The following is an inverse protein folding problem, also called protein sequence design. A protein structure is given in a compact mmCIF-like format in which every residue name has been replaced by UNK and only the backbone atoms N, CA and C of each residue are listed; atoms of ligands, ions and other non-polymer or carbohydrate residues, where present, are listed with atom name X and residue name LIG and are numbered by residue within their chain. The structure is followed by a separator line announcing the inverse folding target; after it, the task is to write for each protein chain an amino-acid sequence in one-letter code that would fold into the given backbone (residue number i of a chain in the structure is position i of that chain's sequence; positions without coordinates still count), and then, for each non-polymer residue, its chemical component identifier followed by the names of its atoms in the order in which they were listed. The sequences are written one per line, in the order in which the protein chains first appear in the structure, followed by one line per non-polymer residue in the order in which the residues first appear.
data_IF_665648142715
#
_entry.id   IF_665648142715
#
_cell.length_a   1.000
_cell.length_b   1.000
_cell.length_c   1.000
_cell.angle_alpha   90.00
_cell.angle_beta   90.00
_cell.angle_gamma   90.00
#
_symmetry.space_group_name_H-M   'P 1'
#
loop_
_entity.id
_entity.type
_entity.pdbx_description
1 polymer ?
#
# COMPACT_ATOMS: atom_id res chain seq x y z
N UNK A 1 22.17 50.25 -61.52
CA UNK A 1 23.36 50.30 -60.46
C UNK A 1 22.56 50.03 -58.90
N UNK A 2 22.62 49.38 -58.03
CA UNK A 2 23.40 48.32 -57.63
C UNK A 2 23.32 48.12 -56.97
N UNK A 3 22.78 46.40 -56.31
CA UNK A 3 23.46 45.21 -55.75
C UNK A 3 23.57 45.65 -54.54
N UNK A 4 22.65 44.97 -52.95
CA UNK A 4 23.20 43.96 -53.46
C UNK A 4 22.62 42.78 -51.89
N UNK A 5 22.01 41.91 -52.15
CA UNK A 5 22.21 40.81 -50.30
C UNK A 5 21.91 41.37 -49.32
N UNK A 6 20.28 40.95 -49.02
CA UNK A 6 19.92 39.67 -48.01
C UNK A 6 20.84 38.36 -48.33
N UNK A 7 21.32 37.35 -47.34
CA UNK A 7 20.89 36.98 -46.15
C UNK A 7 22.09 36.64 -44.91
N UNK A 8 21.37 36.60 -44.08
CA UNK A 8 22.13 36.72 -42.67
C UNK A 8 21.27 35.22 -42.21
N UNK A 9 21.53 34.05 -42.67
CA UNK A 9 21.70 33.42 -41.89
C UNK A 9 21.17 32.85 -40.92
N UNK A 10 19.78 32.04 -40.68
CA UNK A 10 19.96 31.23 -39.71
C UNK A 10 20.57 30.70 -38.74
N UNK A 11 20.60 31.65 -37.70
CA UNK A 11 21.68 31.32 -36.54
C UNK A 11 20.25 31.25 -35.03
N UNK A 12 20.24 30.40 -34.41
CA UNK A 12 19.35 30.28 -33.08
C UNK A 12 18.45 29.84 -33.12
N UNK A 13 17.80 28.53 -33.95
CA UNK A 13 16.71 27.46 -33.21
C UNK A 13 17.23 26.48 -32.91
N UNK A 14 17.65 26.81 -31.59
CA UNK A 14 18.72 25.79 -30.96
C UNK A 14 19.07 25.89 -29.49
N UNK A 15 17.52 26.37 -28.82
CA UNK A 15 17.17 26.45 -27.87
C UNK A 15 15.80 26.42 -26.71
N UNK A 16 15.31 25.41 -27.15
CA UNK A 16 14.60 24.49 -26.81
C UNK A 16 14.80 22.56 -26.61
N UNK A 17 15.62 22.39 -25.33
CA UNK A 17 16.25 21.31 -25.70
C UNK A 17 16.66 21.34 -23.71
N UNK A 18 16.25 22.47 -22.64
CA UNK A 18 16.95 22.11 -21.55
C UNK A 18 15.94 21.89 -20.47
N UNK A 19 16.17 20.29 -20.47
CA UNK A 19 15.44 19.94 -18.82
C UNK A 19 13.89 19.99 -18.35
N UNK A 20 13.68 19.19 -18.77
CA UNK A 20 11.91 18.96 -17.97
C UNK A 20 12.46 17.21 -18.32
N UNK A 21 13.39 16.57 -17.01
CA UNK A 21 13.48 15.75 -16.61
C UNK A 21 13.53 15.83 -15.22
N UNK A 22 13.16 16.76 -14.32
CA UNK A 22 12.62 16.68 -12.92
C UNK A 22 11.76 15.32 -12.87
N UNK A 23 12.33 14.50 -12.37
CA UNK A 23 11.55 13.30 -12.00
C UNK A 23 10.61 13.77 -10.78
N UNK A 24 9.54 13.56 -10.67
CA UNK A 24 8.88 14.21 -9.60
C UNK A 24 9.47 13.31 -8.33
N UNK A 25 9.80 14.31 -7.17
CA UNK A 25 10.44 13.79 -5.92
C UNK A 25 9.23 12.66 -5.41
N UNK A 26 8.94 11.77 -5.65
CA UNK A 26 7.56 11.18 -5.48
C UNK A 26 7.44 10.63 -3.55
N UNK A 27 6.83 11.62 -3.49
CA UNK A 27 6.28 11.98 -1.97
C UNK A 27 5.73 11.01 -1.25
N UNK A 28 5.54 10.32 -0.11
CA UNK A 28 4.80 9.78 0.59
C UNK A 28 3.34 10.35 1.14
N UNK A 29 2.50 9.77 0.37
CA UNK A 29 1.10 10.59 0.98
C UNK A 29 0.98 9.44 2.21
N UNK A 30 0.02 10.62 2.92
CA UNK A 30 -0.57 9.47 4.09
C UNK A 30 -1.84 9.21 3.59
N UNK A 31 -2.60 8.46 4.14
CA UNK A 31 -3.80 7.24 3.82
C UNK A 31 -4.91 8.01 4.19
N UNK A 32 -5.08 8.55 2.73
CA UNK A 32 -6.42 9.56 3.24
C UNK A 32 -7.83 8.64 2.46
N UNK A 33 -8.52 7.59 3.79
CA UNK A 33 -10.05 7.15 3.23
C UNK A 33 -9.99 5.83 3.66
N UNK A 34 -11.20 4.86 3.80
CA UNK A 34 -11.09 3.76 4.21
C UNK A 34 -10.42 2.94 3.61
N UNK A 35 -9.34 2.07 4.79
CA UNK A 35 -8.94 0.30 4.28
C UNK A 35 -9.74 -0.16 2.97
N UNK A 36 -8.59 -0.23 1.86
CA UNK A 36 -8.76 -1.19 0.82
C UNK A 36 -7.86 -2.47 1.01
N UNK A 37 -8.49 -3.72 0.49
CA UNK A 37 -8.50 -5.14 0.66
C UNK A 37 -7.28 -5.21 -0.19
N UNK A 38 -5.96 -5.69 0.51
CA UNK A 38 -4.76 -6.27 -1.20
C UNK A 38 -4.79 -7.92 -0.50
N UNK A 39 -3.56 -8.28 -1.59
CA UNK A 39 -2.83 -9.68 -1.77
C UNK A 39 -2.54 -9.91 -0.32
N UNK A 40 -2.73 -11.10 0.22
CA UNK A 40 -1.82 -11.26 1.63
C UNK A 40 -2.94 -10.73 3.12
N UNK A 41 -3.91 -9.67 2.53
CA UNK A 41 -4.85 -9.80 3.98
C UNK A 41 -5.27 -11.44 4.00
N UNK A 42 -6.02 -11.48 5.17
CA UNK A 42 -6.69 -12.40 5.50
C UNK A 42 -8.55 -11.73 5.89
N UNK A 43 -9.19 -12.39 5.82
CA UNK A 43 -10.55 -11.79 5.68
C UNK A 43 -11.64 -12.64 6.25
N UNK A 44 -12.68 -12.66 7.72
CA UNK A 44 -12.94 -13.49 7.88
C UNK A 44 -14.13 -13.16 7.00
N UNK A 45 -14.92 -14.37 6.97
CA UNK A 45 -16.71 -14.00 6.21
C UNK A 45 -17.30 -14.66 7.36
N UNK A 46 -18.21 -14.55 7.23
CA UNK A 46 -19.34 -14.90 8.45
C UNK A 46 -20.67 -14.88 7.34
N UNK A 47 -20.93 -16.45 6.80
CA UNK A 47 -22.50 -16.46 6.43
C UNK A 47 -23.38 -17.27 7.20
N UNK A 48 -24.38 -16.53 7.85
CA UNK A 48 -25.03 -16.42 8.77
C UNK A 48 -26.44 -17.66 8.73
N UNK A 49 -26.09 -18.79 9.27
CA UNK A 49 -26.82 -20.11 9.13
C UNK A 49 -26.09 -21.06 8.36
N UNK A 50 -24.88 -20.90 8.22
CA UNK A 50 -24.22 -21.78 7.33
C UNK A 50 -22.71 -21.70 7.27
N UNK A 51 -22.54 -22.79 8.85
CA UNK A 51 -20.99 -23.06 9.22
C UNK A 51 -19.96 -23.13 8.67
N UNK A 52 -20.22 -23.88 7.43
CA UNK A 52 -19.24 -24.31 6.25
C UNK A 52 -18.78 -23.22 5.83
N UNK A 53 -19.54 -22.42 5.39
CA UNK A 53 -18.81 -21.14 4.44
C UNK A 53 -18.00 -19.76 4.96
N UNK A 54 -18.27 -20.10 6.48
CA UNK A 54 -17.95 -19.12 7.42
C UNK A 54 -16.43 -19.48 7.68
N UNK A 55 -15.89 -18.81 7.16
CA UNK A 55 -14.30 -19.02 7.93
C UNK A 55 -13.09 -18.18 7.46
N UNK A 56 -11.89 -18.12 7.63
CA UNK A 56 -11.37 -17.26 7.49
C UNK A 56 -10.51 -17.58 5.77
N UNK A 57 -10.45 -16.87 4.88
CA UNK A 57 -10.07 -16.73 3.61
C UNK A 57 -8.90 -15.19 3.78
N UNK A 58 -7.42 -15.86 2.89
CA UNK A 58 -6.54 -15.30 2.13
C UNK A 58 -7.06 -14.38 0.89
N UNK A 59 -6.89 -13.16 0.59
CA UNK A 59 -6.70 -12.56 -0.45
C UNK A 59 -5.40 -13.34 -1.54
N UNK A 60 -5.81 -13.38 -2.26
CA UNK A 60 -4.61 -14.31 -3.52
C UNK A 60 -3.73 -13.08 -4.17
N UNK A 61 -2.86 -13.34 -4.71
CA UNK A 61 -2.33 -13.03 -6.06
C UNK A 61 -2.90 -12.10 -6.62
N UNK A 62 -4.18 -12.89 -7.42
CA UNK A 62 -4.65 -11.97 -8.31
C UNK A 62 -6.22 -11.08 -7.43
N UNK A 63 -5.99 -10.67 -6.59
CA UNK A 63 -7.15 -10.34 -5.50
C UNK A 63 -8.12 -10.93 -5.47
N UNK A 64 -8.19 -11.83 -5.31
CA UNK A 64 -9.46 -12.66 -5.02
C UNK A 64 -9.47 -13.34 -3.72
N UNK A 65 -10.53 -13.88 -2.74
CA UNK A 65 -10.85 -14.80 -2.48
C UNK A 65 -11.25 -16.63 -2.48
N UNK A 66 -11.14 -17.48 -2.51
CA UNK A 66 -11.17 -18.79 -3.29
C UNK A 66 -12.26 -19.50 -1.63
N UNK A 67 -13.76 -19.21 -2.14
CA UNK A 67 -14.83 -19.39 -1.12
C UNK A 67 -15.71 -20.91 -1.90
N UNK A 68 -16.00 -21.62 -0.68
CA UNK A 68 -16.75 -23.21 -1.48
C UNK A 68 -18.35 -22.01 -2.31
N UNK A 69 -18.74 -23.00 -2.82
CA UNK A 69 -19.80 -22.62 -4.15
C UNK A 69 -19.44 -21.80 -5.38
N UNK A 70 -19.10 -20.92 -5.07
CA UNK A 70 -18.82 -19.33 -5.75
C UNK A 70 -17.53 -19.37 -6.10
N UNK A 71 -16.08 -20.53 -5.78
CA UNK A 71 -14.97 -20.03 -6.31
C UNK A 71 -13.95 -18.85 -5.84
N UNK A 72 -13.66 -18.20 -6.86
CA UNK A 72 -12.71 -17.07 -6.61
C UNK A 72 -13.94 -15.56 -6.79
N UNK A 73 -14.14 -14.99 -5.92
CA UNK A 73 -14.57 -14.05 -5.50
C UNK A 73 -13.56 -12.84 -5.22
N UNK A 74 -12.95 -11.58 -6.52
CA UNK A 74 -12.49 -10.33 -6.52
C UNK A 74 -12.78 -9.26 -5.96
N UNK A 75 -12.24 -9.26 -4.30
CA UNK A 75 -12.28 -8.12 -3.64
C UNK A 75 -10.77 -7.07 -3.49
N UNK A 76 -9.70 -7.24 -3.89
CA UNK A 76 -8.71 -6.69 -4.29
C UNK A 76 -9.34 -4.78 -4.43
N UNK A 77 -8.94 -4.04 -3.48
CA UNK A 77 -9.24 -2.29 -3.43
C UNK A 77 -10.52 -2.19 -3.49
N UNK A 78 -11.48 -3.22 -2.98
CA UNK A 78 -12.95 -2.96 -2.12
C UNK A 78 -12.52 -2.74 -0.62
N UNK A 79 -13.57 -1.80 -0.18
CA UNK A 79 -13.82 -1.61 1.32
C UNK A 79 -14.18 -2.78 1.55
N UNK A 80 -13.94 -3.63 3.03
CA UNK A 80 -15.06 -4.43 3.40
C UNK A 80 -16.43 -4.53 2.93
N UNK A 81 -17.11 -3.21 3.03
CA UNK A 81 -18.50 -2.87 2.57
C UNK A 81 -18.52 -3.28 1.80
N UNK A 82 -17.96 -3.03 0.65
CA UNK A 82 -18.18 -3.10 -0.97
C UNK A 82 -17.86 -4.54 -1.22
N UNK A 83 -16.64 -5.51 -0.47
CA UNK A 83 -16.17 -7.17 -0.88
C UNK A 83 -17.79 -7.88 -0.15
N UNK A 84 -18.21 -7.46 1.03
CA UNK A 84 -19.70 -8.19 1.61
C UNK A 84 -20.60 -8.08 0.71
N UNK A 85 -20.93 -6.91 0.07
CA UNK A 85 -21.81 -6.93 -1.05
C UNK A 85 -21.63 -7.65 -2.08
N UNK A 86 -20.03 -7.57 -2.82
CA UNK A 86 -19.74 -9.07 -3.71
C UNK A 86 -19.92 -10.03 -4.00
N UNK A 87 -19.52 -10.67 -2.75
CA UNK A 87 -19.73 -12.08 -1.97
C UNK A 87 -21.46 -11.89 -1.52
N UNK A 88 -22.10 -11.76 -1.15
CA UNK A 88 -23.24 -11.76 -0.96
C UNK A 88 -24.32 -11.87 -2.53
N UNK A 89 -23.88 -10.77 -3.30
CA UNK A 89 -24.30 -11.23 -4.78
C UNK A 89 -24.03 -12.48 -5.52
N UNK A 90 -22.72 -13.08 -5.06
CA UNK A 90 -21.84 -13.88 -5.81
C UNK A 90 -22.97 -15.41 -5.10
N UNK A 91 -23.45 -15.61 -3.93
CA UNK A 91 -23.84 -16.46 -3.33
C UNK A 91 -25.44 -16.84 -3.35
N UNK A 92 -26.00 -15.23 -3.92
CA UNK A 92 -27.38 -15.35 -4.59
C UNK A 92 -27.26 -15.32 -5.75
N UNK A 93 -26.45 -15.52 -6.59
CA UNK A 93 -26.58 -16.04 -7.82
C UNK A 93 -27.19 -17.46 -8.71
N UNK A 94 -26.97 -18.42 -7.80
CA UNK A 94 -27.67 -19.55 -7.66
C UNK A 94 -27.88 -20.66 -6.76
N UNK A 95 -26.90 -20.31 -5.31
CA UNK A 95 -26.59 -21.34 -4.01
C UNK A 95 -27.73 -20.74 -2.99
N UNK A 96 -27.86 -19.61 -3.21
CA UNK A 96 -28.61 -19.62 -1.72
C UNK A 96 -29.35 -18.31 -2.29
N UNK A 97 -31.00 -17.86 -1.46
CA UNK A 97 -32.17 -17.18 -1.73
C UNK A 97 -31.40 -15.28 -1.33
N UNK A 98 -31.45 -16.12 0.18
CA UNK A 98 -31.08 -14.66 0.84
C UNK A 98 -29.86 -14.85 1.56
N UNK A 99 -28.97 -14.79 1.30
CA UNK A 99 -27.74 -14.88 1.89
C UNK A 99 -27.38 -13.27 2.72
N UNK A 100 -27.26 -13.88 4.15
CA UNK A 100 -26.53 -12.73 4.82
C UNK A 100 -25.37 -12.97 5.46
N UNK A 101 -24.46 -11.92 4.89
CA UNK A 101 -22.91 -12.31 4.88
C UNK A 101 -22.27 -11.33 5.85
N UNK A 102 -21.13 -10.99 6.53
CA UNK A 102 -20.46 -10.06 6.85
C UNK A 102 -19.20 -10.26 6.62
N UNK A 103 -18.34 -9.23 6.58
CA UNK A 103 -16.88 -9.79 6.13
C UNK A 103 -16.28 -8.46 6.98
N UNK A 104 -15.13 -8.92 7.57
CA UNK A 104 -14.33 -8.12 8.50
C UNK A 104 -13.18 -8.77 8.09
N UNK A 105 -11.89 -7.96 8.44
CA UNK A 105 -10.09 -8.15 8.24
C UNK A 105 -9.85 -8.88 9.61
N UNK A 106 -9.22 -10.14 9.50
CA UNK A 106 -8.97 -10.71 10.53
C UNK A 106 -7.49 -10.70 10.76
N UNK A 107 -6.82 -10.71 9.53
CA UNK A 107 -5.40 -9.89 9.43
C UNK A 107 -5.00 -9.14 8.80
N UNK A 108 -4.35 -7.98 8.93
CA UNK A 108 -3.72 -7.28 7.62
C UNK A 108 -2.80 -7.98 7.19
N UNK A 109 -2.11 -7.61 6.30
CA UNK A 109 -0.48 -7.96 5.46
C UNK A 109 0.39 -7.38 6.84
N UNK A 110 1.86 -7.89 7.01
CA UNK A 110 2.03 -7.73 7.95
C UNK A 110 3.19 -6.00 7.45
N UNK A 111 4.28 -5.34 7.96
CA UNK A 111 5.19 -4.33 8.02
C UNK A 111 6.23 -4.76 7.87
N UNK A 112 7.63 -4.21 7.18
CA UNK A 112 9.07 -4.76 8.06
C UNK A 112 9.36 -3.22 8.16
N UNK A 113 10.10 -4.31 9.34
CA UNK A 113 11.61 -2.85 9.74
C UNK A 113 12.70 -3.09 9.71
N UNK A 114 13.74 -2.57 9.41
CA UNK A 114 15.23 -2.57 9.74
C UNK A 114 15.98 -1.64 10.01
N UNK A 115 17.14 -1.85 9.85
CA UNK A 115 18.18 -0.68 10.24
C UNK A 115 18.05 -0.96 11.78
N UNK A 116 18.75 0.40 11.97
CA UNK A 116 19.40 1.19 13.52
C UNK A 116 17.77 0.58 14.73
N UNK A 117 17.76 -0.73 14.44
CA UNK A 117 16.57 -0.97 15.32
C UNK A 117 16.72 -2.09 16.18
N UNK A 118 16.11 -2.86 17.31
CA UNK A 118 16.42 -3.55 18.14
C UNK A 118 16.33 -5.00 17.56
N UNK A 119 15.37 -5.04 16.99
CA UNK A 119 14.55 -6.56 16.27
C UNK A 119 14.18 -6.13 15.23
N UNK A 120 15.18 -7.19 13.74
CA UNK A 120 14.65 -6.65 12.82
C UNK A 120 13.71 -7.54 11.93
N UNK A 121 12.85 -7.05 10.86
CA UNK A 121 12.35 -8.40 10.86
C UNK A 121 10.72 -8.16 10.52
N UNK A 122 9.92 -9.26 10.44
CA UNK A 122 8.38 -8.71 10.09
C UNK A 122 7.45 -8.92 10.94
N UNK A 123 6.51 -7.78 11.01
CA UNK A 123 5.76 -7.58 12.26
C UNK A 123 4.45 -7.47 11.74
N UNK A 124 3.03 -8.07 12.55
CA UNK A 124 1.54 -7.72 12.46
C UNK A 124 1.23 -6.16 12.71
N UNK A 125 0.93 -5.80 11.61
CA UNK A 125 0.01 -4.57 11.49
C UNK A 125 -1.23 -4.52 11.75
N UNK A 126 -1.58 -3.19 12.73
CA UNK A 126 -2.31 -2.56 13.39
C UNK A 126 -2.76 -1.17 12.86
N UNK A 127 -4.53 -1.41 12.55
CA UNK A 127 -5.13 -0.26 11.56
C UNK A 127 -4.71 0.93 12.75
N UNK A 128 -4.15 1.44 11.54
CA UNK A 128 -3.64 3.30 12.38
C UNK A 128 -2.50 3.34 13.11
N UNK A 129 -1.35 2.30 13.24
CA UNK A 129 -0.49 2.82 13.57
C UNK A 129 0.62 3.57 13.12
N UNK A 130 1.41 4.35 13.84
CA UNK A 130 2.71 5.06 13.06
C UNK A 130 3.84 4.59 13.67
N UNK A 131 4.69 5.21 12.52
CA UNK A 131 6.27 4.46 12.11
C UNK A 131 7.14 4.25 14.19
N UNK A 132 6.30 5.02 15.04
CA UNK A 132 6.95 5.06 16.68
C UNK A 132 6.01 3.82 16.67
N UNK A 133 4.59 3.70 16.74
CA UNK A 133 4.45 2.21 17.48
C UNK A 133 4.81 1.05 17.03
N UNK A 134 5.39 0.93 15.38
CA UNK A 134 6.32 0.04 14.72
C UNK A 134 7.19 -0.05 15.56
N UNK A 135 8.02 0.92 15.74
CA UNK A 135 9.23 0.74 16.60
C UNK A 135 9.42 0.31 17.72
N UNK A 136 8.07 0.52 18.25
CA UNK A 136 7.82 0.18 19.56
C UNK A 136 8.10 -1.26 19.65
N UNK A 137 6.73 -2.24 18.82
CA UNK A 137 6.91 -3.08 18.41
C UNK A 137 7.97 -4.14 18.55
N UNK A 138 8.83 -3.46 17.28
CA UNK A 138 10.22 -4.17 17.26
C UNK A 138 11.39 -3.94 18.54
N UNK A 139 10.57 -4.03 19.56
CA UNK A 139 11.22 -3.05 20.81
C UNK A 139 12.81 -2.66 20.99
N UNK A 140 12.07 -0.60 20.40
CA UNK A 140 13.22 0.36 20.27
C UNK A 140 14.10 -0.10 19.46
N UNK A 141 14.09 1.17 19.10
CA UNK A 141 16.03 1.82 18.76
C UNK A 141 17.16 1.59 18.91
N UNK A 142 18.18 0.97 18.38
CA UNK A 142 19.81 1.24 18.46
C UNK A 142 19.56 2.34 19.68
N UNK A 143 21.52 2.32 20.14
CA UNK A 143 21.61 3.22 20.72
C UNK A 143 22.30 3.88 19.68
N UNK A 144 22.96 3.86 18.18
CA UNK A 144 23.26 4.56 17.36
C UNK A 144 21.95 5.18 16.41
N UNK A 145 20.75 4.35 16.43
CA UNK A 145 19.52 5.18 16.01
C UNK A 145 19.58 6.64 15.88
N UNK A 146 18.84 6.81 14.66
CA UNK A 146 18.35 8.61 14.27
C UNK A 146 16.72 8.04 14.96
N UNK A 147 16.70 9.29 16.06
CA UNK A 147 15.53 8.73 16.61
C UNK A 147 14.62 10.01 16.08
N UNK A 148 14.64 11.13 15.00
CA UNK A 148 13.76 12.01 14.74
C UNK A 148 13.06 11.92 13.71
N UNK A 149 13.46 10.81 12.64
CA UNK A 149 13.18 10.33 10.95
C UNK A 149 13.22 8.45 11.05
N UNK A 150 12.53 8.57 10.23
CA UNK A 150 12.33 7.12 9.51
C UNK A 150 12.21 7.51 8.13
N UNK A 151 12.93 6.37 6.97
CA UNK A 151 12.42 6.14 5.91
C UNK A 151 11.45 4.92 5.35
N UNK A 152 10.78 5.38 4.89
CA UNK A 152 9.40 4.59 4.59
C UNK A 152 9.43 4.52 2.78
N UNK A 153 9.22 2.78 2.41
CA UNK A 153 9.33 2.49 1.32
C UNK A 153 7.70 1.55 1.51
N UNK A 154 6.79 1.95 0.10
CA UNK A 154 5.56 2.28 0.33
C UNK A 154 5.46 1.63 -1.12
N UNK A 155 4.72 0.68 -1.48
CA UNK A 155 4.18 0.35 -2.93
C UNK A 155 2.73 1.32 -3.15
N UNK A 156 2.82 1.84 -4.24
CA UNK A 156 1.57 2.69 -5.03
C UNK A 156 0.86 2.41 -6.16
N UNK A 157 0.55 1.97 -6.57
CA UNK A 157 0.64 0.91 -7.70
C UNK A 157 1.32 -0.58 -8.31
N UNK A 158 2.26 0.30 -9.43
CA UNK A 158 2.86 -0.39 -9.53
C UNK A 158 4.31 0.09 -9.12
N UNK A 159 4.27 0.92 -8.75
CA UNK A 159 5.93 1.49 -8.42
C UNK A 159 6.22 1.76 -7.19
N UNK A 160 7.69 1.48 -6.76
CA UNK A 160 7.94 1.88 -5.31
C UNK A 160 8.32 3.36 -4.78
N UNK A 161 7.98 3.30 -4.00
CA UNK A 161 7.85 5.01 -3.85
C UNK A 161 8.57 5.26 -2.56
N UNK A 162 9.57 6.15 -1.85
CA UNK A 162 10.16 6.12 -0.76
C UNK A 162 9.97 7.52 -0.57
N UNK A 163 9.76 8.16 0.81
CA UNK A 163 9.82 8.77 1.95
C UNK A 163 11.03 9.22 3.06
N UNK A 164 11.41 9.96 3.53
CA UNK A 164 11.69 10.42 5.02
C UNK A 164 10.76 11.34 5.94
N UNK A 165 9.94 10.56 6.96
CA UNK A 165 8.92 10.84 7.19
C UNK A 165 9.50 10.94 9.15
N UNK A 166 8.29 11.90 9.57
CA UNK A 166 8.42 12.02 11.22
C UNK A 166 7.71 10.41 12.00
N UNK A 167 8.13 10.37 13.02
CA UNK A 167 7.81 9.31 13.84
C UNK A 167 6.03 9.06 13.76
N UNK A 168 6.04 9.94 13.84
CA UNK A 168 3.88 9.92 14.55
C UNK A 168 3.44 10.00 12.74
N UNK A 169 4.16 9.81 11.41
CA UNK A 169 3.28 9.41 10.42
C UNK A 169 2.75 8.10 10.13
N UNK A 170 1.70 7.94 9.59
CA UNK A 170 1.13 6.94 9.52
C UNK A 170 1.27 5.31 8.47
N UNK A 171 1.53 4.50 9.21
CA UNK A 171 2.18 3.50 8.31
C UNK A 171 0.59 2.62 7.72
N UNK A 172 1.30 1.70 6.83
CA UNK A 172 0.45 1.25 5.96
C UNK A 172 0.56 -0.56 6.25
N UNK A 173 -0.40 -1.68 5.59
CA UNK A 173 0.56 -2.95 5.31
C UNK A 173 1.04 -3.16 4.31
N UNK A 174 2.15 -3.18 4.21
CA UNK A 174 3.38 -4.15 3.55
C UNK A 174 4.30 -3.11 3.12
N UNK A 175 4.16 -1.61 4.13
CA UNK A 175 5.25 -0.85 4.14
C UNK A 175 6.44 -1.57 4.83
N UNK A 176 7.51 -0.50 4.22
CA UNK A 176 9.01 -1.39 4.87
C UNK A 176 9.62 -0.13 5.20
N UNK A 177 10.28 0.09 6.76
CA UNK A 177 10.54 1.25 7.35
C UNK A 177 12.15 1.38 7.69
N UNK A 178 12.88 1.72 7.38
CA UNK A 178 14.24 1.88 7.58
C UNK A 178 14.98 3.11 8.14
N UNK A 179 15.31 2.18 9.42
CA UNK A 179 15.66 3.32 10.45
C UNK A 179 17.18 3.46 10.47
N UNK A 180 17.80 5.12 10.22
CA UNK A 180 18.56 4.87 10.01
C UNK A 180 19.69 5.38 11.33
N UNK A 181 20.86 5.44 10.99
CA UNK A 181 22.14 5.51 12.05
C UNK A 181 22.09 7.20 12.15
N UNK A 182 22.36 7.63 13.11
CA UNK A 182 22.62 9.33 13.51
C UNK A 182 23.80 9.17 12.94
N UNK A 183 24.21 10.24 11.96
CA UNK A 183 25.27 10.38 11.35
C UNK A 183 26.28 11.40 12.74
N UNK A 184 27.56 10.91 13.28
CA UNK A 184 28.48 11.98 14.18
C UNK A 184 29.21 13.10 13.76
#
# INVERSE_FOLDING_TARGET
MTWLRVPIVFLLVFLAACAHTGRPATYLVEPTGPYLLDSGDIVRVTVYGDPELTSNYRVDDKGAISMPLVGAVAVRGLTTETATRRVTSALASGFMRNPNVALEVAEYRPFFIQGAIRNSGQFPYVYGMTVRAAISTAGGHTETADRNSATIYRRQGDEMVRGNVELDFPIMPGDTIVISERWL
#
